data_IF_430329507584
#
_entry.id   IF_430329507584
#
_cell.length_a   1.000
_cell.length_b   1.000
_cell.length_c   1.000
_cell.angle_alpha   90.00
_cell.angle_beta   90.00
_cell.angle_gamma   90.00
#
_symmetry.space_group_name_H-M   'P 1'
#
loop_
_entity.id
_entity.type
_entity.pdbx_description
1 polymer ?
2 polymer ?
3 water ?
#
# COMPACT_ATOMS: atom_id res chain seq x y z
N UNK A 3 -1.55 -13.99 21.93
CA UNK A 3 -2.23 -13.25 20.88
C UNK A 3 -1.47 -11.97 20.55
N UNK A 4 -1.65 -11.44 19.34
CA UNK A 4 -2.60 -11.95 18.37
C UNK A 4 -2.20 -13.32 17.82
N UNK A 5 -3.18 -14.05 17.32
CA UNK A 5 -2.98 -15.38 16.73
C UNK A 5 -1.83 -15.37 15.72
N UNK A 6 -1.08 -16.47 15.67
CA UNK A 6 0.08 -16.57 14.79
C UNK A 6 -0.32 -16.87 13.36
N UNK A 7 -1.42 -17.59 13.18
CA UNK A 7 -1.89 -17.93 11.84
C UNK A 7 -2.44 -16.69 11.15
N UNK A 8 -3.06 -15.81 11.94
CA UNK A 8 -3.58 -14.56 11.41
C UNK A 8 -2.44 -13.61 11.06
N UNK A 9 -1.30 -13.79 11.73
CA UNK A 9 -0.12 -13.00 11.43
C UNK A 9 0.47 -13.40 10.09
N UNK A 10 0.61 -14.71 9.88
CA UNK A 10 1.15 -15.22 8.61
C UNK A 10 0.23 -14.85 7.46
N UNK A 11 -1.06 -14.73 7.74
CA UNK A 11 -2.03 -14.32 6.73
C UNK A 11 -1.82 -12.86 6.36
N UNK A 12 -1.69 -12.01 7.38
CA UNK A 12 -1.45 -10.59 7.17
C UNK A 12 -0.14 -10.35 6.42
N UNK A 13 0.93 -11.00 6.91
CA UNK A 13 2.23 -10.87 6.27
C UNK A 13 2.17 -11.25 4.79
N UNK A 14 1.46 -12.34 4.49
CA UNK A 14 1.32 -12.79 3.12
C UNK A 14 0.57 -11.77 2.28
N UNK A 15 -0.43 -11.13 2.87
CA UNK A 15 -1.24 -10.16 2.17
C UNK A 15 -0.44 -8.91 1.84
N UNK A 16 0.23 -8.36 2.84
CA UNK A 16 1.05 -7.17 2.65
C UNK A 16 2.17 -7.44 1.64
N UNK A 17 2.71 -8.64 1.70
CA UNK A 17 3.76 -9.05 0.75
C UNK A 17 3.22 -9.04 -0.67
N UNK A 18 1.96 -9.47 -0.82
CA UNK A 18 1.32 -9.48 -2.13
C UNK A 18 1.13 -8.06 -2.64
N UNK A 19 0.85 -7.13 -1.74
CA UNK A 19 0.72 -5.73 -2.11
C UNK A 19 2.05 -5.18 -2.63
N UNK A 20 3.13 -5.48 -1.92
CA UNK A 20 4.45 -5.03 -2.32
C UNK A 20 4.84 -5.60 -3.68
N UNK A 21 4.62 -6.90 -3.86
CA UNK A 21 4.95 -7.56 -5.11
C UNK A 21 4.20 -6.91 -6.28
N UNK A 22 2.96 -6.52 -6.02
CA UNK A 22 2.13 -5.89 -7.05
C UNK A 22 2.70 -4.55 -7.47
N UNK A 23 2.98 -3.70 -6.50
CA UNK A 23 3.52 -2.37 -6.76
C UNK A 23 4.90 -2.48 -7.42
N UNK A 24 5.74 -3.35 -6.89
CA UNK A 24 7.08 -3.55 -7.42
C UNK A 24 7.01 -3.96 -8.89
N UNK A 25 6.04 -4.80 -9.22
CA UNK A 25 5.87 -5.25 -10.61
C UNK A 25 5.60 -4.06 -11.52
N UNK A 26 4.71 -3.18 -11.09
CA UNK A 26 4.35 -2.01 -11.88
C UNK A 26 5.57 -1.09 -12.03
N UNK A 27 6.29 -0.88 -10.94
CA UNK A 27 7.52 -0.10 -10.95
C UNK A 27 8.50 -0.68 -11.97
N UNK A 28 8.55 -2.00 -12.04
CA UNK A 28 9.46 -2.67 -12.97
C UNK A 28 9.09 -2.37 -14.42
N UNK A 29 7.79 -2.35 -14.71
CA UNK A 29 7.31 -2.01 -16.04
C UNK A 29 7.72 -0.59 -16.41
N UNK A 30 7.54 0.33 -15.47
CA UNK A 30 7.92 1.73 -15.67
C UNK A 30 9.41 1.83 -15.96
N UNK A 31 10.21 1.15 -15.16
CA UNK A 31 11.66 1.17 -15.32
C UNK A 31 12.06 0.64 -16.70
N UNK A 32 11.36 -0.38 -17.18
CA UNK A 32 11.61 -0.93 -18.50
C UNK A 32 11.28 0.11 -19.58
N UNK A 33 10.17 0.81 -19.41
CA UNK A 33 9.76 1.84 -20.36
C UNK A 33 10.81 2.93 -20.46
N UNK A 34 11.28 3.42 -19.32
CA UNK A 34 12.29 4.47 -19.27
C UNK A 34 13.58 4.01 -19.93
N UNK A 35 13.95 2.76 -19.67
CA UNK A 35 15.19 2.20 -20.21
C UNK A 35 15.12 2.02 -21.72
N UNK A 36 13.96 1.60 -22.20
CA UNK A 36 13.77 1.39 -23.64
C UNK A 36 13.78 2.72 -24.40
N UNK A 37 13.31 3.78 -23.74
CA UNK A 37 13.35 5.11 -24.34
C UNK A 37 14.77 5.46 -24.75
N UNK A 38 15.73 5.17 -23.86
CA UNK A 38 17.14 5.45 -24.14
C UNK A 38 17.69 4.58 -25.26
N UNK A 39 17.09 3.41 -25.45
CA UNK A 39 17.61 2.44 -26.41
C UNK A 39 17.22 2.72 -27.86
N UNK A 40 16.17 3.51 -28.07
CA UNK A 40 15.67 3.71 -29.43
C UNK A 40 16.70 4.45 -30.28
N UNK B 3 7.98 19.75 -17.23
CA UNK B 3 6.99 19.36 -16.22
C UNK B 3 5.69 20.16 -16.36
N UNK B 4 4.77 19.67 -17.18
CA UNK B 4 3.50 20.35 -17.42
C UNK B 4 2.60 20.13 -16.22
N UNK B 5 1.36 20.56 -16.34
CA UNK B 5 0.41 20.41 -15.24
C UNK B 5 0.10 18.94 -15.02
N UNK B 6 -0.26 18.24 -16.09
CA UNK B 6 -0.65 16.83 -16.00
C UNK B 6 0.45 16.01 -15.31
N UNK B 7 1.69 16.27 -15.70
CA UNK B 7 2.84 15.57 -15.14
C UNK B 7 3.09 16.00 -13.70
N UNK B 8 2.88 17.27 -13.39
CA UNK B 8 3.14 17.80 -12.06
C UNK B 8 2.11 17.33 -11.04
N UNK B 9 0.84 17.32 -11.44
CA UNK B 9 -0.23 16.91 -10.54
C UNK B 9 -0.07 15.44 -10.18
N UNK B 10 0.46 14.65 -11.11
CA UNK B 10 0.63 13.22 -10.89
C UNK B 10 1.78 12.98 -9.91
N UNK B 11 2.91 13.63 -10.15
CA UNK B 11 4.08 13.49 -9.29
C UNK B 11 3.74 13.90 -7.85
N UNK B 12 2.86 14.88 -7.71
CA UNK B 12 2.46 15.37 -6.39
C UNK B 12 1.42 14.45 -5.76
N UNK B 13 0.38 14.14 -6.52
CA UNK B 13 -0.67 13.22 -6.05
C UNK B 13 -0.07 11.84 -5.76
N UNK B 14 1.04 11.54 -6.44
CA UNK B 14 1.69 10.24 -6.30
C UNK B 14 2.58 10.19 -5.06
N UNK B 15 3.06 11.35 -4.63
CA UNK B 15 3.94 11.43 -3.47
C UNK B 15 3.14 11.41 -2.16
N UNK B 16 1.95 12.02 -2.18
CA UNK B 16 1.13 12.08 -0.99
C UNK B 16 0.60 10.69 -0.60
N UNK B 17 0.25 9.90 -1.60
CA UNK B 17 -0.21 8.54 -1.37
C UNK B 17 0.97 7.66 -0.96
N UNK B 18 2.14 7.98 -1.49
CA UNK B 18 3.35 7.25 -1.17
C UNK B 18 3.74 7.45 0.29
N UNK B 19 3.51 8.66 0.78
CA UNK B 19 3.84 9.00 2.16
C UNK B 19 2.84 8.36 3.13
N UNK B 20 1.57 8.38 2.76
CA UNK B 20 0.53 7.73 3.54
C UNK B 20 0.88 6.26 3.70
N UNK B 21 1.04 5.58 2.57
CA UNK B 21 1.35 4.15 2.56
C UNK B 21 2.56 3.86 3.45
N UNK B 22 3.58 4.71 3.36
CA UNK B 22 4.79 4.53 4.15
C UNK B 22 4.49 4.58 5.65
N UNK B 23 3.70 5.57 6.05
CA UNK B 23 3.35 5.73 7.46
C UNK B 23 2.49 4.57 7.97
N UNK B 24 1.45 4.25 7.22
CA UNK B 24 0.50 3.22 7.61
C UNK B 24 1.18 1.87 7.84
N UNK B 25 2.08 1.48 6.94
CA UNK B 25 2.79 0.22 7.06
C UNK B 25 3.65 0.20 8.32
N UNK B 26 4.45 1.24 8.51
CA UNK B 26 5.33 1.33 9.68
C UNK B 26 4.53 1.28 10.98
N UNK B 27 3.36 1.90 10.98
CA UNK B 27 2.49 1.88 12.15
C UNK B 27 2.00 0.46 12.43
N UNK B 28 1.76 -0.29 11.37
CA UNK B 28 1.24 -1.65 11.51
C UNK B 28 2.34 -2.63 11.88
N UNK B 29 3.48 -2.55 11.19
CA UNK B 29 4.61 -3.42 11.47
C UNK B 29 5.03 -3.30 12.94
N UNK B 30 5.06 -2.07 13.44
CA UNK B 30 5.44 -1.82 14.82
C UNK B 30 4.44 -2.45 15.79
N UNK B 31 3.16 -2.37 15.45
CA UNK B 31 2.12 -2.97 16.28
C UNK B 31 2.26 -4.48 16.33
N UNK B 32 2.57 -5.09 15.19
CA UNK B 32 2.71 -6.54 15.11
C UNK B 32 4.14 -6.99 15.39
N UNK B 33 5.02 -6.04 15.67
CA UNK B 33 6.42 -6.36 15.91
C UNK B 33 6.60 -7.15 17.21
N UNK B 34 6.31 -6.49 18.33
CA UNK B 34 6.48 -7.10 19.64
C UNK B 34 5.13 -7.60 20.15
N UNK B 35 5.17 -8.55 21.08
CA UNK B 35 3.95 -9.14 21.63
C UNK B 35 3.22 -8.11 22.49
N UNK B 36 3.98 -7.47 23.38
CA UNK B 36 3.44 -6.41 24.22
C UNK B 36 2.83 -5.27 23.40
N UNK B 37 3.31 -5.10 22.17
CA UNK B 37 2.81 -4.04 21.30
C UNK B 37 1.42 -4.33 20.76
N UNK B 38 1.17 -5.59 20.44
CA UNK B 38 -0.14 -6.01 19.94
C UNK B 38 -1.20 -5.89 21.02
N UNK B 39 -0.77 -6.05 22.27
CA UNK B 39 -1.68 -5.97 23.41
C UNK B 39 -2.22 -4.55 23.60
N UNK B 40 -1.55 -3.58 23.00
CA UNK B 40 -1.96 -2.18 23.13
C UNK B 40 -2.95 -1.76 22.04
N UNK B 41 -3.39 -2.74 21.24
CA UNK B 41 -4.39 -2.48 20.22
C UNK B 41 -5.39 -3.63 20.12
N UNK B 42 -6.62 -3.31 19.74
CA UNK B 42 -7.68 -4.30 19.64
C UNK B 42 -7.67 -4.93 18.26
N UNK B 43 -8.27 -6.12 18.11
CA UNK B 43 -8.29 -6.77 16.80
C UNK B 43 -9.03 -5.94 15.75
N UNK B 44 -9.88 -5.04 16.20
CA UNK B 44 -10.65 -4.18 15.29
C UNK B 44 -9.85 -2.95 14.87
N UNK B 45 -8.69 -2.75 15.48
CA UNK B 45 -7.77 -1.71 15.04
C UNK B 45 -7.05 -2.21 13.80
N UNK B 46 -6.63 -3.47 13.85
CA UNK B 46 -6.05 -4.14 12.70
C UNK B 46 -7.02 -4.08 11.53
N UNK B 47 -8.26 -4.51 11.78
CA UNK B 47 -9.29 -4.52 10.74
C UNK B 47 -9.38 -3.15 10.07
N UNK B 48 -9.11 -2.09 10.83
CA UNK B 48 -9.07 -0.74 10.29
C UNK B 48 -7.82 -0.55 9.45
N UNK B 49 -6.66 -0.66 10.11
CA UNK B 49 -5.38 -0.51 9.45
C UNK B 49 -5.33 -1.27 8.14
N UNK B 50 -5.74 -2.54 8.17
CA UNK B 50 -5.74 -3.37 6.98
C UNK B 50 -6.55 -2.73 5.85
N UNK B 51 -7.77 -2.30 6.18
CA UNK B 51 -8.65 -1.69 5.19
C UNK B 51 -8.14 -0.32 4.74
N UNK B 52 -7.34 0.33 5.59
CA UNK B 52 -6.77 1.63 5.26
C UNK B 52 -5.58 1.46 4.31
N UNK B 53 -4.71 0.53 4.63
CA UNK B 53 -3.53 0.27 3.82
C UNK B 53 -3.92 -0.23 2.44
N UNK B 54 -5.01 -0.97 2.37
CA UNK B 54 -5.46 -1.52 1.10
C UNK B 54 -6.02 -0.41 0.20
N UNK B 55 -6.81 0.47 0.79
CA UNK B 55 -7.39 1.59 0.04
C UNK B 55 -6.27 2.43 -0.56
N UNK B 56 -5.18 2.58 0.18
CA UNK B 56 -4.01 3.32 -0.29
C UNK B 56 -3.32 2.53 -1.41
N UNK B 57 -3.09 1.25 -1.17
CA UNK B 57 -2.46 0.38 -2.15
C UNK B 57 -3.18 0.45 -3.50
N UNK B 58 -4.50 0.46 -3.45
CA UNK B 58 -5.31 0.54 -4.68
C UNK B 58 -5.06 1.86 -5.39
N UNK B 59 -4.89 2.93 -4.62
CA UNK B 59 -4.61 4.25 -5.18
C UNK B 59 -3.23 4.27 -5.81
N UNK B 60 -2.24 3.82 -5.05
CA UNK B 60 -0.87 3.75 -5.52
C UNK B 60 -0.78 2.95 -6.81
N UNK B 61 -1.43 1.80 -6.83
CA UNK B 61 -1.41 0.92 -8.01
C UNK B 61 -2.01 1.63 -9.22
N UNK B 62 -3.02 2.47 -8.96
CA UNK B 62 -3.68 3.21 -10.03
C UNK B 62 -2.75 4.27 -10.60
N UNK B 63 -2.02 4.93 -9.71
CA UNK B 63 -1.10 5.99 -10.11
C UNK B 63 0.08 5.43 -10.89
N UNK B 64 0.70 4.37 -10.35
CA UNK B 64 1.80 3.71 -11.04
C UNK B 64 1.37 3.26 -12.43
N UNK B 65 0.11 2.84 -12.54
CA UNK B 65 -0.43 2.42 -13.82
C UNK B 65 -0.53 3.60 -14.79
N UNK B 66 -0.99 4.74 -14.28
CA UNK B 66 -1.15 5.93 -15.11
C UNK B 66 0.20 6.54 -15.46
N UNK B 67 1.18 6.35 -14.59
CA UNK B 67 2.55 6.77 -14.86
C UNK B 67 3.11 5.95 -16.01
N UNK B 68 2.77 4.67 -16.02
CA UNK B 68 3.18 3.78 -17.10
C UNK B 68 2.57 4.25 -18.42
N UNK B 69 1.33 4.73 -18.36
CA UNK B 69 0.64 5.21 -19.56
C UNK B 69 1.30 6.47 -20.09
N UNK B 70 1.70 7.36 -19.19
CA UNK B 70 2.34 8.61 -19.58
C UNK B 70 3.70 8.38 -20.22
N UNK B 71 4.55 7.63 -19.54
CA UNK B 71 5.87 7.32 -20.07
C UNK B 71 5.74 6.64 -21.43
N UNK B 72 4.59 6.00 -21.67
CA UNK B 72 4.36 5.32 -22.93
C UNK B 72 4.11 6.30 -24.07
N UNK B 73 3.33 7.35 -23.81
CA UNK B 73 3.07 8.36 -24.83
C UNK B 73 4.30 9.23 -25.04
N UNK B 74 5.06 9.43 -23.97
CA UNK B 74 6.33 10.13 -24.05
C UNK B 74 7.21 9.46 -25.10
N UNK B 75 7.31 8.13 -25.02
CA UNK B 75 8.15 7.38 -25.95
C UNK B 75 7.61 7.47 -27.37
N UNK B 76 6.28 7.47 -27.50
CA UNK B 76 5.64 7.49 -28.80
C UNK B 76 5.84 8.85 -29.48
N UNK B 77 5.61 9.92 -28.73
CA UNK B 77 5.86 11.27 -29.24
C UNK B 77 7.33 11.44 -29.60
N UNK B 78 8.18 11.09 -28.65
CA UNK B 78 9.63 11.13 -28.85
C UNK B 78 10.01 10.37 -30.12
N UNK B 79 9.34 9.25 -30.36
CA UNK B 79 9.59 8.46 -31.57
C UNK B 79 9.02 9.16 -32.79
N UNK B 80 7.90 9.85 -32.62
CA UNK B 80 7.29 10.61 -33.69
C UNK B 80 8.22 11.70 -34.20
N UNK B 81 8.71 12.53 -33.27
CA UNK B 81 9.61 13.62 -33.60
C UNK B 81 10.87 13.10 -34.30
N UNK B 82 11.45 12.03 -33.77
CA UNK B 82 12.67 11.46 -34.34
C UNK B 82 12.49 11.10 -35.81
N UNK B 83 11.33 10.53 -36.15
CA UNK B 83 11.05 10.16 -37.53
C UNK B 83 10.87 11.40 -38.40
N UNK B 84 10.44 12.49 -37.79
CA UNK B 84 10.22 13.73 -38.52
C UNK B 84 11.53 14.46 -38.82
N UNK B 85 12.38 14.60 -37.80
CA UNK B 85 13.56 15.44 -37.92
C UNK B 85 14.88 14.69 -38.06
N UNK B 86 14.86 13.39 -37.75
CA UNK B 86 16.09 12.58 -37.84
C UNK B 86 15.98 11.50 -38.91
N UNK B 87 14.77 11.22 -39.37
CA UNK B 87 14.57 10.20 -40.38
C UNK B 87 14.11 8.89 -39.78
N UNK C 1 -2.48 -3.04 -13.84
CA UNK C 1 -3.04 -4.31 -13.41
C UNK C 1 -2.25 -4.89 -12.25
N UNK C 2 -2.96 -5.39 -11.24
CA UNK C 2 -2.30 -5.93 -10.05
C UNK C 2 -3.06 -7.16 -9.52
N UNK C 3 -2.33 -8.26 -9.35
CA UNK C 3 -2.92 -9.48 -8.82
C UNK C 3 -2.81 -9.53 -7.29
N UNK C 4 -3.95 -9.68 -6.62
CA UNK C 4 -3.96 -9.87 -5.18
C UNK C 4 -5.08 -10.84 -4.81
N UNK C 5 -4.77 -11.80 -3.94
CA UNK C 5 -5.72 -12.83 -3.56
C UNK C 5 -6.84 -12.26 -2.69
N UNK C 6 -8.07 -12.30 -3.22
CA UNK C 6 -9.22 -11.75 -2.51
C UNK C 6 -9.70 -12.72 -1.43
N UNK C 7 -9.62 -14.01 -1.71
CA UNK C 7 -10.03 -15.04 -0.75
C UNK C 7 -9.22 -14.90 0.55
N UNK C 8 -7.96 -14.54 0.42
CA UNK C 8 -7.09 -14.38 1.58
C UNK C 8 -7.47 -13.12 2.36
N UNK C 9 -7.90 -12.08 1.65
CA UNK C 9 -8.24 -10.82 2.29
C UNK C 9 -9.50 -10.95 3.14
N UNK C 10 -10.55 -11.55 2.59
CA UNK C 10 -11.77 -11.76 3.35
C UNK C 10 -11.55 -12.79 4.46
N UNK C 11 -10.57 -13.67 4.25
CA UNK C 11 -10.21 -14.63 5.27
C UNK C 11 -9.60 -13.92 6.48
N UNK C 12 -8.88 -12.84 6.21
CA UNK C 12 -8.30 -12.02 7.27
C UNK C 12 -9.40 -11.29 8.03
N UNK C 13 -10.46 -10.92 7.31
CA UNK C 13 -11.61 -10.26 7.94
C UNK C 13 -12.30 -11.18 8.93
N UNK C 14 -12.64 -12.39 8.47
CA UNK C 14 -13.30 -13.37 9.32
C UNK C 14 -12.55 -13.55 10.64
N UNK C 15 -11.25 -13.85 10.54
CA UNK C 15 -10.43 -14.12 11.71
C UNK C 15 -10.42 -12.94 12.67
N UNK C 16 -10.62 -11.73 12.15
CA UNK C 16 -10.61 -10.53 12.98
C UNK C 16 -11.93 -10.36 13.73
N UNK C 17 -13.04 -10.69 13.07
CA UNK C 17 -14.35 -10.59 13.69
C UNK C 17 -14.57 -11.72 14.70
N UNK C 18 -14.20 -12.93 14.31
CA UNK C 18 -14.33 -14.09 15.19
C UNK C 18 -13.62 -13.85 16.52
N UNK C 19 -12.38 -13.38 16.45
CA UNK C 19 -11.61 -13.11 17.65
C UNK C 19 -12.23 -11.96 18.44
N UNK C 20 -12.50 -12.21 19.72
CA UNK C 20 -13.13 -11.22 20.59
C UNK C 20 -12.13 -10.64 21.58
N UNK C 21 -12.45 -9.47 22.10
CA UNK C 21 -11.55 -8.75 23.01
C UNK C 21 -12.15 -8.69 24.41
N UNK C 22 -11.31 -8.88 25.42
CA UNK C 22 -11.74 -8.79 26.80
C UNK C 22 -12.14 -7.36 27.16
N UNK C 23 -13.37 -7.19 27.59
CA UNK C 23 -13.89 -5.87 27.92
C UNK C 23 -12.99 -5.15 28.93
N UNK C 24 -12.53 -5.88 29.94
CA UNK C 24 -11.67 -5.31 30.97
C UNK C 24 -10.37 -4.77 30.36
N UNK C 25 -9.88 -5.45 29.33
CA UNK C 25 -8.67 -5.03 28.64
C UNK C 25 -8.97 -3.89 27.69
N UNK C 26 -10.11 -3.99 27.02
CA UNK C 26 -10.56 -2.96 26.09
C UNK C 26 -10.64 -1.60 26.77
N UNK C 27 -10.98 -1.60 28.05
CA UNK C 27 -11.11 -0.36 28.81
C UNK C 27 -9.75 0.17 29.24
N UNK C 28 -8.83 -0.73 29.55
CA UNK C 28 -7.48 -0.34 29.95
C UNK C 28 -6.78 0.41 28.82
N UNK C 29 -7.04 -0.01 27.58
CA UNK C 29 -6.47 0.63 26.41
C UNK C 29 -7.06 2.02 26.21
N UNK C 30 -8.36 2.14 26.43
CA UNK C 30 -9.05 3.41 26.29
C UNK C 30 -8.52 4.42 27.30
N UNK C 31 -8.50 4.03 28.57
CA UNK C 31 -7.93 4.89 29.61
C UNK C 31 -6.57 5.36 29.14
N UNK C 32 -5.66 4.40 28.94
CA UNK C 32 -4.28 4.71 28.56
C UNK C 32 -4.23 5.76 27.45
N UNK C 33 -5.10 5.62 26.46
CA UNK C 33 -5.17 6.57 25.35
C UNK C 33 -5.48 7.97 25.86
N UNK C 34 -6.66 8.15 26.45
CA UNK C 34 -7.09 9.44 26.97
C UNK C 34 -5.95 10.15 27.71
N UNK C 35 -5.28 9.41 28.59
CA UNK C 35 -4.16 9.95 29.37
C UNK C 35 -3.01 10.34 28.43
N UNK C 36 -2.65 9.41 27.54
CA UNK C 36 -1.53 9.59 26.62
C UNK C 36 -1.76 10.76 25.67
N UNK C 37 -3.01 11.19 25.53
CA UNK C 37 -3.34 12.30 24.65
C UNK C 37 -3.51 13.60 25.43
N UNK C 38 -3.78 13.49 26.72
CA UNK C 38 -3.99 14.66 27.57
C UNK C 38 -2.94 14.72 28.67
#
# INVERSE_FOLDING_TARGET
SYYIDADLLREIKQHLKQQQEGLSHLISIIKDDLEDIKLV
SAPADYFRILVQQFEVQLQQYRQQIEELENHLATQANNSHITPQDLSMAMQKIYQTFVALAAQLQSIHENVKVLKEQYLGYRKMFLG
SYYIDADLLREIKQHLKQQQEGLSHLISIIKDDLEDIKLV
#
